data_IF_909282314225
#
_entry.id   IF_909282314225
#
_cell.length_a   1.000
_cell.length_b   1.000
_cell.length_c   1.000
_cell.angle_alpha   90.00
_cell.angle_beta   90.00
_cell.angle_gamma   90.00
#
_symmetry.space_group_name_H-M   'P 1'
#
loop_
_entity.id
_entity.type
_entity.pdbx_description
1 polymer ?
#
# COMPACT_ATOMS: atom_id res chain seq x y z
N UNK A 1 33.90 -9.31 -53.09
CA UNK A 1 34.45 -9.77 -52.04
C UNK A 1 34.41 -8.45 -50.77
N UNK A 2 34.67 -7.00 -51.06
CA UNK A 2 34.04 -6.28 -50.11
C UNK A 2 32.59 -6.11 -49.39
N UNK A 3 32.01 -6.50 -49.77
CA UNK A 3 30.52 -6.12 -49.14
C UNK A 3 30.05 -6.83 -47.70
N UNK A 4 30.68 -8.31 -47.65
CA UNK A 4 30.90 -9.14 -46.47
C UNK A 4 31.55 -8.79 -45.19
N UNK A 5 32.24 -7.83 -45.55
CA UNK A 5 33.43 -7.05 -44.15
C UNK A 5 31.81 -6.12 -43.47
N UNK A 6 31.44 -5.54 -44.62
CA UNK A 6 30.77 -4.48 -44.23
C UNK A 6 29.46 -4.99 -43.00
N UNK A 7 28.85 -5.96 -43.78
CA UNK A 7 27.59 -6.87 -43.02
C UNK A 7 28.05 -7.40 -41.78
N UNK A 8 29.36 -8.16 -41.38
CA UNK A 8 29.84 -8.61 -40.23
C UNK A 8 29.95 -7.72 -39.51
N UNK A 9 30.00 -6.56 -39.75
CA UNK A 9 30.76 -5.07 -38.24
C UNK A 9 29.25 -4.58 -37.87
N UNK A 10 28.80 -4.48 -38.75
CA UNK A 10 26.92 -4.00 -38.61
C UNK A 10 26.32 -5.04 -37.96
N UNK A 11 26.36 -6.40 -37.94
CA UNK A 11 25.53 -7.26 -37.33
C UNK A 11 26.38 -7.33 -35.81
N UNK A 12 27.53 -6.97 -35.56
CA UNK A 12 28.08 -7.28 -34.22
C UNK A 12 28.13 -5.90 -33.37
N UNK A 13 27.77 -4.26 -34.28
CA UNK A 13 27.27 -3.74 -33.19
C UNK A 13 25.54 -3.69 -32.72
N UNK A 14 24.79 -4.67 -33.73
CA UNK A 14 23.54 -4.49 -33.47
C UNK A 14 23.62 -5.73 -32.23
N UNK A 15 24.24 -6.88 -32.01
CA UNK A 15 24.46 -7.92 -31.18
C UNK A 15 24.92 -7.02 -29.54
N UNK A 16 25.79 -6.17 -29.78
CA UNK A 16 26.86 -5.43 -28.24
C UNK A 16 25.10 -4.54 -28.00
N UNK A 17 24.13 -4.18 -28.91
CA UNK A 17 23.00 -3.09 -28.62
C UNK A 17 21.96 -4.08 -27.77
N UNK A 18 22.06 -5.21 -28.26
CA UNK A 18 20.80 -6.28 -27.93
C UNK A 18 21.07 -6.97 -26.39
N UNK A 19 22.90 -7.14 -26.28
CA UNK A 19 23.23 -7.34 -24.87
C UNK A 19 23.00 -6.47 -23.90
N UNK A 20 22.99 -4.92 -24.34
CA UNK A 20 23.14 -4.01 -23.22
C UNK A 20 21.35 -3.50 -23.14
N UNK A 21 20.60 -3.68 -23.81
CA UNK A 21 18.79 -4.03 -23.88
C UNK A 21 18.32 -5.05 -22.82
N UNK A 22 18.76 -6.06 -22.80
CA UNK A 22 18.54 -7.29 -22.15
C UNK A 22 18.88 -7.58 -20.81
N UNK A 23 20.28 -6.50 -20.65
CA UNK A 23 21.15 -6.20 -19.08
C UNK A 23 20.24 -5.24 -18.57
N UNK A 24 19.21 -3.80 -19.44
CA UNK A 24 19.03 -2.83 -18.53
C UNK A 24 17.38 -3.75 -18.36
N UNK A 25 16.66 -4.75 -19.09
CA UNK A 25 15.32 -5.19 -18.48
C UNK A 25 15.35 -5.79 -17.20
N UNK A 26 16.69 -6.75 -17.24
CA UNK A 26 17.20 -7.59 -16.50
C UNK A 26 17.13 -7.03 -14.93
N UNK A 27 17.80 -5.79 -14.86
CA UNK A 27 17.83 -4.69 -13.90
C UNK A 27 16.52 -3.95 -13.65
N UNK A 28 15.46 -3.59 -14.20
CA UNK A 28 14.33 -3.41 -13.99
C UNK A 28 13.47 -4.18 -13.07
N UNK A 29 13.75 -5.57 -13.75
CA UNK A 29 12.69 -6.69 -13.17
C UNK A 29 13.27 -7.02 -11.43
N UNK A 30 14.28 -6.93 -12.00
CA UNK A 30 15.29 -7.16 -10.30
C UNK A 30 14.40 -6.00 -9.27
N UNK A 31 14.72 -4.91 -10.08
CA UNK A 31 14.22 -4.01 -8.49
C UNK A 31 12.69 -3.56 -8.50
N UNK A 32 11.93 -3.59 -9.24
CA UNK A 32 10.80 -4.63 -9.64
C UNK A 32 10.18 -5.10 -8.18
N UNK A 33 11.04 -6.62 -8.50
CA UNK A 33 11.04 -7.73 -7.65
C UNK A 33 11.24 -7.19 -6.36
N UNK A 34 12.24 -6.36 -5.75
CA UNK A 34 12.39 -5.80 -4.53
C UNK A 34 11.40 -5.09 -4.14
N UNK A 35 10.85 -4.10 -4.39
CA UNK A 35 9.99 -3.23 -4.53
C UNK A 35 8.58 -4.01 -4.41
N UNK A 36 8.31 -5.42 -4.52
CA UNK A 36 6.74 -5.93 -4.40
C UNK A 36 7.03 -6.85 -3.36
N UNK A 37 8.23 -7.78 -3.15
CA UNK A 37 8.76 -8.34 -1.81
C UNK A 37 8.16 -7.16 -0.53
N UNK A 38 9.03 -5.70 -0.59
CA UNK A 38 9.12 -5.00 0.74
C UNK A 38 7.70 -4.80 0.84
N UNK A 39 6.93 -4.60 0.08
CA UNK A 39 5.67 -4.42 0.26
C UNK A 39 4.71 -5.45 1.16
N UNK A 40 5.02 -6.34 0.38
CA UNK A 40 4.29 -7.83 0.78
C UNK A 40 4.96 -8.13 2.13
N UNK A 41 6.11 -7.74 2.88
CA UNK A 41 6.65 -7.94 3.99
C UNK A 41 5.81 -7.14 4.64
N UNK A 42 5.18 -5.82 4.63
CA UNK A 42 4.64 -4.95 5.16
C UNK A 42 3.28 -5.19 5.14
N UNK A 43 2.43 -6.23 4.60
CA UNK A 43 1.12 -7.25 4.74
C UNK A 43 1.51 -8.51 5.43
N UNK A 44 2.49 -8.64 5.43
CA UNK A 44 2.73 -10.22 6.36
C UNK A 44 2.90 -9.90 8.23
N UNK A 45 3.21 -8.62 7.89
CA UNK A 45 3.51 -8.42 9.77
C UNK A 45 1.77 -8.29 10.16
N UNK A 46 0.58 -8.12 9.44
CA UNK A 46 -0.73 -8.06 9.59
C UNK A 46 -1.53 -9.17 10.04
N UNK A 47 -0.41 -10.51 10.09
CA UNK A 47 -1.13 -11.75 9.74
C UNK A 47 -0.73 -12.30 11.35
N UNK A 48 -0.25 -11.94 11.90
CA UNK A 48 -0.08 -12.98 13.87
C UNK A 48 -1.03 -11.31 14.53
N UNK A 49 -2.12 -11.19 14.40
CA UNK A 49 -2.94 -10.58 15.53
C UNK A 49 -3.36 -12.57 16.29
N UNK A 50 -3.07 -12.79 17.33
CA UNK A 50 -3.51 -13.71 18.33
C UNK A 50 -5.18 -13.14 18.39
N UNK A 51 -5.82 -13.49 17.71
CA UNK A 51 -7.11 -13.63 18.29
C UNK A 51 -7.35 -15.01 19.39
N UNK A 52 -7.48 -14.02 20.74
CA UNK A 52 -7.96 -14.32 21.38
C UNK A 52 -8.39 -13.60 22.73
N UNK A 53 -9.78 -13.25 22.85
CA UNK A 53 -10.03 -13.17 23.60
C UNK A 53 -9.99 -12.78 25.12
N UNK A 54 -9.67 -11.45 25.40
CA UNK A 54 -9.87 -11.00 26.57
C UNK A 54 -11.18 -9.40 27.08
N UNK A 55 -12.50 -10.12 26.89
CA UNK A 55 -13.21 -9.60 28.06
C UNK A 55 -13.52 -10.28 28.96
N UNK A 56 -12.95 -9.70 30.03
CA UNK A 56 -14.06 -8.79 31.25
C UNK A 56 -14.01 -7.46 31.25
N UNK A 57 -14.68 -6.50 31.87
CA UNK A 57 -16.10 -6.78 32.38
C UNK A 57 -16.14 -5.02 32.36
N UNK A 58 -17.54 -4.06 32.38
CA UNK A 58 -18.11 -3.22 33.24
C UNK A 58 -17.65 -1.94 32.05
N UNK A 59 -18.94 -1.86 31.61
CA UNK A 59 -19.84 -0.29 31.63
C UNK A 59 -20.04 -0.29 30.07
N UNK A 60 -20.85 -0.60 29.95
CA UNK A 60 -22.32 0.02 28.58
C UNK A 60 -23.08 0.99 29.34
N UNK A 61 -23.43 1.69 28.66
CA UNK A 61 -23.97 2.81 28.72
C UNK A 61 -24.68 2.55 27.02
N UNK A 62 -26.26 2.79 27.19
CA UNK A 62 -26.83 2.00 25.83
C UNK A 62 -26.14 3.39 24.60
N UNK A 63 -25.44 3.86 23.85
CA UNK A 63 -25.94 3.82 22.41
C UNK A 63 -26.25 3.09 21.56
N UNK A 64 -27.87 3.01 21.30
CA UNK A 64 -28.53 2.79 20.21
C UNK A 64 -27.94 3.23 18.63
N UNK A 65 -28.14 1.72 17.85
CA UNK A 65 -28.11 1.57 16.44
C UNK A 65 -27.81 2.73 15.70
N UNK A 66 -26.43 2.69 15.37
CA UNK A 66 -25.85 2.88 13.93
C UNK A 66 -26.08 1.87 12.75
N UNK A 67 -26.76 1.51 12.07
CA UNK A 67 -26.41 -0.23 11.46
C UNK A 67 -25.01 0.09 9.91
N UNK A 68 -24.41 -0.94 10.25
CA UNK A 68 -23.28 -1.52 9.93
C UNK A 68 -22.96 -0.94 8.37
N UNK A 69 -24.03 -0.27 7.67
CA UNK A 69 -23.52 0.58 6.36
C UNK A 69 -24.37 2.10 6.58
N UNK A 70 -23.61 2.56 7.09
CA UNK A 70 -23.51 4.14 7.03
C UNK A 70 -22.29 4.76 6.49
N UNK A 71 -22.03 5.07 5.05
CA UNK A 71 -21.69 5.20 4.48
C UNK A 71 -21.34 7.24 4.51
N UNK A 72 -20.53 7.85 5.57
CA UNK A 72 -20.04 9.24 6.14
C UNK A 72 -19.22 9.47 4.68
N UNK A 73 -19.42 10.82 3.84
CA UNK A 73 -18.22 11.26 3.06
C UNK A 73 -17.04 11.84 3.58
N UNK A 74 -15.89 11.73 2.77
CA UNK A 74 -14.34 12.13 3.24
C UNK A 74 -14.88 13.42 3.38
N UNK A 75 -15.32 13.91 4.56
CA UNK A 75 -15.16 15.62 4.97
C UNK A 75 -15.51 15.46 6.63
N UNK A 76 -14.27 14.24 7.10
CA UNK A 76 -13.99 14.01 8.68
C UNK A 76 -12.71 15.01 9.05
N UNK A 77 -13.46 16.36 10.16
CA UNK A 77 -12.48 16.94 9.97
C UNK A 77 -12.12 16.37 11.54
N UNK A 78 -13.14 15.54 11.84
CA UNK A 78 -13.10 14.71 13.24
C UNK A 78 -12.99 13.59 13.85
N UNK A 79 -13.08 12.94 14.68
CA UNK A 79 -12.72 11.43 14.86
C UNK A 79 -14.13 11.07 14.97
N UNK A 80 -14.78 10.28 14.61
CA UNK A 80 -16.47 9.67 14.62
C UNK A 80 -16.43 9.18 16.01
N UNK A 81 -15.09 8.53 16.81
CA UNK A 81 -15.33 8.09 18.05
C UNK A 81 -15.24 8.83 19.40
N UNK A 82 -14.49 9.79 19.14
CA UNK A 82 -13.70 10.60 20.31
C UNK A 82 -14.00 11.85 20.08
N UNK A 83 -14.65 12.13 18.73
CA UNK A 83 -14.26 14.04 18.52
C UNK A 83 -13.19 14.52 18.40
N UNK A 84 -11.79 14.24 18.75
CA UNK A 84 -11.29 14.70 18.38
C UNK A 84 -10.33 15.05 16.88
N UNK A 85 -9.78 16.18 16.51
CA UNK A 85 -9.43 16.46 14.76
C UNK A 85 -8.49 15.38 14.32
N UNK A 86 -8.85 15.17 13.56
CA UNK A 86 -8.47 14.03 12.43
C UNK A 86 -6.70 14.99 12.08
N UNK A 87 -5.31 14.41 12.25
CA UNK A 87 -4.53 15.05 11.99
C UNK A 87 -4.29 14.85 10.40
N UNK A 88 -3.40 15.81 9.86
CA UNK A 88 -2.91 15.30 7.87
C UNK A 88 -2.56 14.51 7.63
N UNK A 89 -1.86 13.54 8.59
CA UNK A 89 -1.24 12.31 7.83
C UNK A 89 -1.88 11.66 8.15
N UNK A 90 -3.26 11.13 9.07
CA UNK A 90 -4.53 10.57 8.93
C UNK A 90 -5.25 10.62 7.70
N UNK A 91 -5.60 11.98 7.58
CA UNK A 91 -6.24 12.54 6.06
C UNK A 91 -5.72 12.05 4.60
N UNK A 92 -4.18 12.09 4.84
CA UNK A 92 -3.75 11.59 4.13
C UNK A 92 -3.88 10.15 3.67
N UNK A 93 -3.68 9.78 4.45
CA UNK A 93 -3.69 7.60 4.58
C UNK A 93 -5.18 7.61 4.09
N UNK A 94 -6.15 8.51 4.63
CA UNK A 94 -7.87 8.19 4.57
C UNK A 94 -8.03 8.46 2.76
N UNK A 95 -7.34 9.52 2.12
CA UNK A 95 -7.84 10.22 0.93
C UNK A 95 -6.42 9.14 -0.18
N UNK A 96 -5.71 8.19 0.21
CA UNK A 96 -5.38 6.76 -0.69
C UNK A 96 -5.76 5.87 -0.33
N UNK A 97 -7.46 5.57 0.05
CA UNK A 97 -8.03 4.44 0.50
C UNK A 97 -7.70 3.70 1.44
N UNK A 98 -6.41 4.13 2.45
CA UNK A 98 -6.06 3.10 3.21
C UNK A 98 -6.47 3.80 4.90
N UNK A 99 -6.75 2.64 5.28
CA UNK A 99 -7.60 2.00 6.70
C UNK A 99 -6.34 2.85 7.73
N UNK A 100 -6.51 3.77 9.01
CA UNK A 100 -5.94 4.63 9.79
C UNK A 100 -6.23 4.78 11.09
N UNK A 101 -5.63 4.46 12.03
CA UNK A 101 -6.43 4.34 13.34
C UNK A 101 -6.32 5.88 14.13
N UNK A 102 -7.23 6.27 14.85
CA UNK A 102 -7.01 7.22 15.52
C UNK A 102 -5.87 7.21 16.75
N UNK A 103 -4.96 8.40 16.53
CA UNK A 103 -3.97 8.15 17.80
C UNK A 103 -4.34 8.71 19.08
N UNK A 104 -5.63 9.01 19.08
CA UNK A 104 -6.13 9.48 20.51
C UNK A 104 -6.70 8.41 21.54
N UNK A 105 -7.89 7.63 20.46
CA UNK A 105 -8.76 6.64 20.85
C UNK A 105 -8.22 5.45 20.62
N UNK A 106 -7.63 4.99 19.74
CA UNK A 106 -7.12 4.03 19.03
C UNK A 106 -8.03 2.92 17.97
N UNK A 107 -9.48 3.99 17.72
CA UNK A 107 -10.18 3.43 17.15
C UNK A 107 -9.94 3.13 15.47
N UNK A 108 -10.53 2.26 14.86
CA UNK A 108 -10.02 1.96 13.28
C UNK A 108 -10.69 3.14 12.27
N UNK A 109 -10.29 4.00 11.91
CA UNK A 109 -11.14 4.69 10.85
C UNK A 109 -10.76 3.88 8.97
N UNK A 110 -11.67 3.86 8.71
CA UNK A 110 -11.89 2.97 7.37
C UNK A 110 -12.45 4.60 6.27
N UNK A 111 -11.44 4.37 5.06
CA UNK A 111 -11.79 5.32 4.46
C UNK A 111 -12.74 4.53 3.54
N UNK A 112 -13.74 5.96 3.27
CA UNK A 112 -15.17 5.21 2.20
C UNK A 112 -15.09 5.38 1.14
N UNK A 113 -14.71 4.78 0.23
CA UNK A 113 -15.21 4.76 -1.24
C UNK A 113 -16.51 4.94 -1.62
#
# INVERSE_FOLDING_TARGET
MAISTLFLEGCRMLFEILIICLCIILLIIIVLGIHLVNNNERLGEWSTYPNANLYPDEHHTPYMGFPAHQIVPIKLKFCPKCGEPITNLMKMRLAQGLVTFCENCGCRINPEI
#
